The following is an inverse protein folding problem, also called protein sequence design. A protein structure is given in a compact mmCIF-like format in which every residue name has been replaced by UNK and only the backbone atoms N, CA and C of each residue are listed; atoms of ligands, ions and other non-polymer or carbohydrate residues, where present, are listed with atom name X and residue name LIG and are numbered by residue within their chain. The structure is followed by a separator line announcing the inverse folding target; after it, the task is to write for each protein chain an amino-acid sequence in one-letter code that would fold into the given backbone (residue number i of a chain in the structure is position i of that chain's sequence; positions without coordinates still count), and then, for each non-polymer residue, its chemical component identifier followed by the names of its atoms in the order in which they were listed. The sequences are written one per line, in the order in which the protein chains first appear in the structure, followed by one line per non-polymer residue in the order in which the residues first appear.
data_IF_263646647735
#
_entry.id   IF_263646647735
#
_cell.length_a   1.000
_cell.length_b   1.000
_cell.length_c   1.000
_cell.angle_alpha   90.00
_cell.angle_beta   90.00
_cell.angle_gamma   90.00
#
_symmetry.space_group_name_H-M   'P 1'
#
loop_
_entity.id
_entity.type
_entity.pdbx_description
1 polymer ?
#
# COMPACT_ATOMS: atom_id res chain seq x y z
N UNK A 1 -11.66 11.24 22.52
CA UNK A 1 -12.27 9.51 22.24
C UNK A 1 -11.03 9.20 21.47
N UNK A 2 -10.11 8.12 21.63
CA UNK A 2 -9.20 7.39 21.12
C UNK A 2 -9.87 6.49 20.06
N UNK A 3 -9.30 6.69 18.46
CA UNK A 3 -10.05 5.60 17.81
C UNK A 3 -9.65 4.29 17.83
N UNK A 4 -9.77 3.63 18.80
CA UNK A 4 -9.45 2.24 19.32
C UNK A 4 -9.50 1.06 17.70
N UNK A 5 -10.78 1.22 17.64
CA UNK A 5 -10.64 -0.38 16.33
C UNK A 5 -9.78 0.14 14.89
N UNK A 6 -9.28 1.27 14.55
CA UNK A 6 -8.64 1.65 13.87
C UNK A 6 -7.09 1.38 13.92
N UNK A 7 -6.84 1.55 14.95
CA UNK A 7 -5.34 1.36 15.46
C UNK A 7 -4.94 0.06 15.45
N UNK A 8 -5.42 -0.87 15.00
CA UNK A 8 -5.85 -2.60 15.47
C UNK A 8 -5.40 -2.60 14.03
N UNK A 9 -6.14 -2.00 12.73
CA UNK A 9 -6.02 -2.38 11.65
C UNK A 9 -4.52 -1.67 11.25
N UNK A 10 -3.68 -0.64 11.72
CA UNK A 10 -2.62 -0.54 11.31
C UNK A 10 -1.10 -1.16 11.50
N UNK A 11 -0.90 -2.22 12.78
CA UNK A 11 -0.28 -2.82 12.66
C UNK A 11 0.04 -4.44 12.24
N UNK A 12 -1.65 -4.78 12.20
CA UNK A 12 -1.76 -6.19 10.66
C UNK A 12 -1.29 -5.88 9.51
N UNK A 13 -1.23 -4.56 9.09
CA UNK A 13 -0.21 -4.88 7.81
C UNK A 13 0.99 -4.19 7.77
N UNK A 14 2.24 -4.41 9.20
CA UNK A 14 3.20 -4.78 8.96
C UNK A 14 3.70 -6.29 8.15
N UNK A 15 3.00 -7.13 8.05
CA UNK A 15 2.88 -8.80 7.83
C UNK A 15 2.75 -9.10 6.68
N UNK A 16 3.88 -8.62 5.57
CA UNK A 16 3.64 -9.46 4.33
C UNK A 16 4.93 -10.17 4.21
N UNK A 17 4.57 -11.53 4.35
CA UNK A 17 5.60 -12.42 3.81
C UNK A 17 6.69 -12.05 3.54
N UNK A 18 7.66 -11.91 4.03
CA UNK A 18 9.14 -12.67 3.71
C UNK A 18 10.26 -11.51 4.48
N UNK A 19 10.18 -10.41 4.62
CA UNK A 19 11.54 -9.99 5.40
C UNK A 19 11.12 -8.95 6.61
N UNK A 20 11.74 -9.23 7.38
CA UNK A 20 11.95 -7.90 8.38
C UNK A 20 13.86 -7.81 8.95
N UNK A 21 13.76 -6.90 8.44
CA UNK A 21 15.48 -6.51 8.66
C UNK A 21 15.80 -5.82 9.81
N UNK A 22 16.06 -5.71 10.78
CA UNK A 22 16.90 -5.77 12.00
C UNK A 22 17.52 -4.80 11.71
N UNK A 23 17.31 -3.63 12.28
CA UNK A 23 18.75 -2.93 13.12
C UNK A 23 19.04 -2.74 13.36
N UNK A 24 20.60 -2.66 13.26
CA UNK A 24 21.63 -2.88 14.02
C UNK A 24 23.24 -1.72 14.19
N UNK A 25 23.90 -1.70 14.88
CA UNK A 25 25.13 -0.88 14.91
C UNK A 25 25.78 -0.54 14.03
N UNK A 26 25.63 -1.26 13.01
CA UNK A 26 25.66 -1.01 11.45
C UNK A 26 27.37 -0.93 11.17
N UNK A 27 28.71 -1.89 11.43
CA UNK A 27 29.50 -1.89 11.28
C UNK A 27 30.36 -2.51 9.78
N UNK A 28 28.92 -3.36 9.24
CA UNK A 28 29.37 -3.86 8.19
C UNK A 28 28.28 -4.37 7.24
N UNK A 29 28.84 -3.25 5.89
CA UNK A 29 27.86 -2.88 4.75
C UNK A 29 27.58 -4.48 3.96
N UNK A 30 26.18 -4.42 4.12
CA UNK A 30 25.84 -6.14 3.51
C UNK A 30 24.68 -5.72 2.45
N UNK A 31 25.32 -5.04 1.77
CA UNK A 31 25.18 -5.12 -0.04
C UNK A 31 26.25 -4.90 -0.65
N UNK A 32 27.03 -6.13 -0.89
CA UNK A 32 27.67 -6.75 -1.91
C UNK A 32 27.38 -7.42 -2.78
N UNK A 33 26.83 -7.77 -3.99
CA UNK A 33 26.93 -8.36 -5.07
C UNK A 33 27.80 -9.12 -5.21
N UNK A 34 27.82 -10.68 -4.83
CA UNK A 34 28.80 -11.38 -5.05
C UNK A 34 28.49 -11.50 -6.87
N UNK A 35 29.40 -11.59 -7.62
CA UNK A 35 29.77 -11.80 -8.90
C UNK A 35 28.95 -13.17 -9.92
N UNK A 36 28.57 -14.25 -8.87
CA UNK A 36 28.48 -15.64 -9.23
C UNK A 36 27.07 -16.18 -9.09
N UNK A 37 25.95 -15.45 -8.98
CA UNK A 37 24.98 -16.42 -8.91
C UNK A 37 23.57 -15.24 -9.68
N UNK A 38 23.20 -15.75 -11.16
CA UNK A 38 21.96 -15.57 -11.67
C UNK A 38 21.39 -14.83 -10.84
N UNK A 39 20.62 -13.82 -10.78
CA UNK A 39 19.66 -12.92 -10.29
C UNK A 39 19.02 -12.98 -9.06
N UNK A 40 19.52 -13.82 -8.14
CA UNK A 40 19.26 -14.01 -7.18
C UNK A 40 19.69 -13.17 -5.86
N UNK A 41 18.99 -12.48 -4.81
CA UNK A 41 19.36 -11.57 -3.98
C UNK A 41 19.07 -12.64 -3.12
N UNK A 42 19.81 -13.52 -3.12
CA UNK A 42 19.93 -13.87 -1.49
C UNK A 42 20.18 -13.25 0.14
N UNK A 43 19.28 -12.37 0.36
CA UNK A 43 19.21 -12.07 1.27
C UNK A 43 19.55 -13.33 2.51
N UNK A 44 20.71 -12.66 3.25
CA UNK A 44 20.24 -13.67 4.91
C UNK A 44 19.35 -12.72 5.53
N UNK A 45 18.01 -13.27 6.11
CA UNK A 45 17.17 -12.75 6.36
C UNK A 45 17.36 -12.23 8.38
N UNK A 46 18.35 -13.10 8.21
CA UNK A 46 18.58 -13.01 9.78
C UNK A 46 19.90 -11.82 9.95
N UNK A 47 20.59 -11.17 9.07
CA UNK A 47 21.01 -10.13 9.19
C UNK A 47 20.54 -8.82 10.03
N UNK A 48 21.05 -8.10 10.82
CA UNK A 48 21.00 -7.04 11.66
C UNK A 48 21.49 -6.08 10.46
N UNK A 49 20.54 -4.54 9.88
CA UNK A 49 21.27 -4.06 9.15
C UNK A 49 20.96 -2.47 9.49
N UNK A 50 21.58 -1.60 9.03
CA UNK A 50 21.35 -0.25 9.47
C UNK A 50 20.06 0.05 9.22
N UNK A 51 19.74 0.98 10.27
CA UNK A 51 18.00 1.60 10.20
C UNK A 51 17.75 2.20 8.76
N UNK A 52 18.22 2.57 8.14
CA UNK A 52 17.94 3.16 6.76
C UNK A 52 17.77 2.19 5.61
N UNK A 53 18.62 1.41 5.78
CA UNK A 53 18.42 0.29 4.88
C UNK A 53 16.95 -0.71 5.56
N UNK A 54 16.94 -0.90 6.80
CA UNK A 54 16.02 -1.75 7.22
C UNK A 54 14.80 -1.05 6.87
N UNK A 55 14.86 0.32 6.94
CA UNK A 55 13.34 1.31 6.84
C UNK A 55 12.74 1.00 4.62
N UNK A 56 14.09 1.07 4.30
CA UNK A 56 13.72 0.87 2.79
C UNK A 56 13.29 -0.30 2.57
N UNK A 57 14.08 -1.46 3.03
CA UNK A 57 13.72 -3.17 2.96
C UNK A 57 12.46 -3.59 2.89
N UNK A 58 12.17 -3.63 4.67
CA UNK A 58 10.98 -3.38 5.14
C UNK A 58 9.87 -2.90 4.51
N UNK A 59 10.04 -1.75 4.11
CA UNK A 59 9.16 -0.74 3.29
C UNK A 59 8.18 -1.34 1.91
N UNK A 60 9.50 -1.68 1.12
CA UNK A 60 9.56 -2.14 -0.10
C UNK A 60 8.60 -3.60 0.22
N UNK A 61 8.99 -4.38 0.88
CA UNK A 61 7.80 -5.62 1.16
C UNK A 61 6.83 -5.54 1.63
N UNK A 62 6.27 -4.33 2.53
CA UNK A 62 4.92 -4.31 3.08
C UNK A 62 4.39 -4.27 1.75
N UNK A 63 4.66 -3.21 0.81
CA UNK A 63 4.36 -2.68 -0.34
C UNK A 63 3.61 -3.89 -1.44
N UNK A 64 5.22 -4.93 -1.40
CA UNK A 64 4.64 -6.06 -2.63
C UNK A 64 4.15 -6.27 -2.94
N UNK A 65 2.97 -6.70 -2.13
CA UNK A 65 2.02 -7.86 -2.02
C UNK A 65 0.46 -7.01 -2.84
N UNK A 66 0.60 -5.75 -2.12
CA UNK A 66 -0.67 -5.05 -2.97
C UNK A 66 -1.40 -5.19 -1.95
N UNK A 67 -1.72 -5.46 -0.88
CA UNK A 67 -1.95 -5.90 0.68
C UNK A 67 -2.32 -4.92 1.84
N UNK A 68 -1.67 -3.94 1.50
CA UNK A 68 -1.07 -2.48 2.20
C UNK A 68 -2.44 -1.79 2.50
N UNK A 69 -2.28 -0.68 3.44
CA UNK A 69 -3.82 0.23 3.45
C UNK A 69 -3.50 1.28 1.88
N UNK A 70 -4.67 2.29 1.93
CA UNK A 70 -4.55 3.57 1.31
C UNK A 70 -5.53 4.21 1.86
N UNK A 71 -5.47 5.50 1.13
CA UNK A 71 -6.08 7.01 1.55
C UNK A 71 -7.01 7.01 0.25
N UNK A 72 -8.08 7.10 -0.07
CA UNK A 72 -8.95 6.61 -0.94
C UNK A 72 -8.64 8.51 -2.34
N UNK A 73 -8.59 9.58 -0.84
CA UNK A 73 -8.72 10.88 -1.99
C UNK A 73 -7.58 11.47 -2.09
N UNK A 74 -5.86 10.98 -0.99
CA UNK A 74 -4.90 11.42 -1.23
C UNK A 74 -4.38 9.62 -1.12
N UNK A 75 -3.94 9.14 -2.56
CA UNK A 75 -3.69 7.45 -2.76
C UNK A 75 -2.30 7.55 -2.19
N UNK A 76 -1.98 7.80 -0.93
CA UNK A 76 -1.13 7.04 0.05
C UNK A 76 -0.93 5.69 0.61
N UNK A 77 0.10 5.10 0.57
CA UNK A 77 -0.23 3.81 1.80
C UNK A 77 0.46 3.92 2.94
N UNK A 78 -0.36 4.66 3.85
CA UNK A 78 0.47 5.04 4.91
C UNK A 78 1.06 3.97 5.82
N UNK A 79 0.73 2.68 5.90
CA UNK A 79 1.46 1.46 6.59
C UNK A 79 3.03 1.03 6.27
N UNK A 80 2.22 1.41 4.74
CA UNK A 80 4.18 0.83 3.90
C UNK A 80 5.25 1.98 4.66
N UNK A 81 4.80 3.13 4.93
CA UNK A 81 6.00 4.43 4.46
C UNK A 81 6.13 4.26 5.72
N UNK A 82 5.20 4.76 7.10
CA UNK A 82 5.12 5.32 8.47
C UNK A 82 5.81 3.47 9.26
N UNK A 83 5.53 2.98 9.06
CA UNK A 83 5.38 1.72 10.31
C UNK A 83 6.97 1.27 10.19
N UNK A 84 7.89 0.95 8.90
CA UNK A 84 8.69 0.46 8.75
C UNK A 84 9.96 1.18 8.96
N UNK A 85 9.48 2.87 9.03
CA UNK A 85 10.22 3.77 9.43
C UNK A 85 10.62 3.78 11.09
N UNK A 86 9.26 4.37 11.45
CA UNK A 86 9.26 3.63 13.05
C UNK A 86 10.33 2.52 13.69
N UNK A 87 9.71 1.19 13.30
CA UNK A 87 9.99 0.27 13.85
C UNK A 87 11.82 0.31 13.46
N UNK A 88 11.94 0.57 12.60
CA UNK A 88 13.76 0.75 11.84
C UNK A 88 14.57 1.38 13.09
N UNK A 89 14.19 2.67 13.39
CA UNK A 89 14.44 3.68 14.47
C UNK A 89 14.32 3.02 16.09
N UNK A 90 12.48 2.23 16.19
CA UNK A 90 12.90 2.20 17.32
C UNK A 90 13.93 1.19 17.81
N UNK A 91 14.80 0.74 17.49
CA UNK A 91 16.20 -0.41 17.97
C UNK A 91 17.70 0.89 18.44
N UNK A 92 17.05 2.22 17.80
CA UNK A 92 18.69 3.10 18.01
C UNK A 92 17.66 4.28 19.28
N UNK A 93 16.22 4.05 19.62
CA UNK A 93 16.42 4.93 20.61
C UNK A 93 16.66 4.76 21.83
N UNK A 94 17.00 5.83 22.55
CA UNK A 94 17.15 5.38 24.44
C UNK A 94 16.82 6.55 24.71
N UNK A 95 15.99 6.56 25.89
CA UNK A 95 14.88 5.83 26.36
C UNK A 95 14.21 4.59 25.62
N UNK A 96 14.05 3.87 26.04
CA UNK A 96 13.22 2.64 25.30
C UNK A 96 11.59 3.64 25.29
N UNK A 97 10.97 3.33 24.07
CA UNK A 97 10.02 4.30 23.66
C UNK A 97 8.70 3.08 24.16
N UNK A 98 7.59 4.38 24.53
CA UNK A 98 6.71 3.42 25.03
C UNK A 98 6.31 2.81 23.97
N UNK A 99 4.80 1.99 24.08
CA UNK A 99 3.79 1.94 22.92
C UNK A 99 2.82 2.39 22.64
N UNK A 100 2.37 3.60 23.44
CA UNK A 100 1.68 4.73 23.56
C UNK A 100 2.54 5.88 23.02
N UNK A 101 3.43 5.94 22.82
CA UNK A 101 4.54 6.97 21.74
C UNK A 101 4.62 6.07 20.71
N UNK A 102 4.94 5.16 20.26
CA UNK A 102 5.00 4.51 18.68
C UNK A 102 3.53 4.64 18.14
N UNK A 103 2.09 4.89 18.49
CA UNK A 103 1.20 4.79 18.08
C UNK A 103 0.94 6.37 18.07
N UNK A 104 1.60 6.98 18.61
CA UNK A 104 1.12 8.49 19.16
C UNK A 104 1.81 8.92 17.67
N UNK A 105 3.14 8.55 17.52
CA UNK A 105 4.22 8.76 16.20
C UNK A 105 3.45 8.00 15.04
N UNK A 106 2.84 7.21 15.20
CA UNK A 106 1.98 6.74 13.88
C UNK A 106 1.42 7.27 13.46
N UNK A 107 0.18 7.55 14.04
CA UNK A 107 -0.74 8.76 13.82
C UNK A 107 -0.46 9.68 13.22
N UNK A 108 0.15 10.51 13.70
CA UNK A 108 1.41 11.73 12.95
C UNK A 108 1.48 11.75 11.78
N UNK A 109 1.85 10.59 11.32
CA UNK A 109 2.91 10.07 10.27
C UNK A 109 1.21 9.90 9.32
N UNK A 110 0.30 9.33 9.82
CA UNK A 110 -0.91 8.70 9.29
C UNK A 110 -2.01 9.98 8.93
N UNK A 111 -1.42 11.40 9.93
CA UNK A 111 -2.39 12.49 9.57
C UNK A 111 -1.49 13.32 8.06
N UNK A 112 -0.13 13.61 8.19
CA UNK A 112 0.52 14.42 7.37
C UNK A 112 0.90 13.87 6.02
N UNK A 113 0.78 12.98 6.11
CA UNK A 113 1.31 11.95 4.50
C UNK A 113 -0.14 12.41 3.66
N UNK A 114 -1.36 11.80 3.67
CA UNK A 114 -2.66 12.41 3.81
C UNK A 114 -3.18 13.49 3.21
N UNK A 115 -2.74 14.40 4.36
CA UNK A 115 -3.09 16.04 4.25
C UNK A 115 -2.54 16.88 3.04
N UNK A 116 -1.13 16.31 2.58
CA UNK A 116 -0.34 16.71 1.97
C UNK A 116 -0.87 16.38 0.43
N UNK A 117 -1.39 14.92 0.29
CA UNK A 117 -1.85 14.44 -1.11
C UNK A 117 -3.09 15.28 -0.65
N UNK A 118 -4.11 15.78 -0.02
CA UNK A 118 -5.19 16.12 -0.14
C UNK A 118 -5.01 17.62 -0.63
N UNK A 119 -4.11 18.42 -0.58
CA UNK A 119 -3.47 19.55 -0.99
C UNK A 119 -3.16 19.68 -2.22
N UNK A 120 -2.72 18.43 -2.38
CA UNK A 120 -2.13 18.08 -4.05
C UNK A 120 -3.19 17.92 -5.07
N UNK A 121 -4.30 17.58 -4.95
CA UNK A 121 -5.32 16.32 -4.92
C UNK A 121 -4.81 15.37 -5.73
N UNK A 122 -4.10 14.14 -4.66
CA UNK A 122 -3.67 13.14 -4.75
C UNK A 122 -4.02 12.52 -6.03
N UNK A 123 -5.43 12.07 -6.56
CA UNK A 123 -5.48 11.43 -7.42
C UNK A 123 -5.20 12.54 -8.73
N UNK A 124 -4.40 13.17 -9.16
CA UNK A 124 -4.10 14.37 -10.10
C UNK A 124 -2.89 14.19 -9.96
N UNK A 125 -1.87 13.85 -9.18
CA UNK A 125 -0.53 13.52 -9.22
C UNK A 125 -0.29 12.15 -9.88
N UNK A 126 -0.63 11.20 -9.51
CA UNK A 126 -0.90 10.25 -10.19
C UNK A 126 -1.39 10.13 -11.53
N UNK A 127 -2.42 10.72 -12.19
CA UNK A 127 -2.87 10.98 -13.43
C UNK A 127 -1.76 11.94 -14.39
N UNK A 128 -0.71 12.50 -13.48
CA UNK A 128 0.44 13.06 -14.15
C UNK A 128 1.74 12.46 -14.09
N UNK A 129 1.41 11.11 -13.53
CA UNK A 129 2.61 10.42 -13.76
C UNK A 129 3.68 9.99 -12.33
N UNK A 130 3.13 10.52 -11.35
CA UNK A 130 4.31 10.63 -10.35
C UNK A 130 3.34 9.75 -9.41
N UNK A 131 4.31 8.84 -8.69
CA UNK A 131 3.95 7.90 -7.68
C UNK A 131 3.68 8.33 -6.25
N UNK A 132 2.42 8.41 -6.03
CA UNK A 132 1.97 9.07 -4.84
C UNK A 132 2.48 9.34 -3.90
N UNK A 133 2.72 7.49 -3.32
CA UNK A 133 3.27 7.24 -2.11
C UNK A 133 4.85 7.66 -1.85
N UNK A 134 5.59 7.83 -2.75
CA UNK A 134 6.91 8.58 -2.90
C UNK A 134 7.23 10.07 -3.14
N UNK A 135 6.40 10.60 -3.12
CA UNK A 135 5.79 12.25 -3.14
C UNK A 135 5.35 11.96 -2.02
N UNK A 136 4.45 12.11 -1.12
CA UNK A 136 3.84 11.85 0.19
C UNK A 136 4.50 11.47 1.27
N UNK A 137 5.20 10.24 0.73
CA UNK A 137 5.65 9.30 1.81
C UNK A 137 6.60 10.25 2.45
N UNK A 138 7.78 10.74 2.14
CA UNK A 138 8.83 11.30 3.01
C UNK A 138 8.91 12.00 4.01
N UNK A 139 7.60 12.96 3.66
CA UNK A 139 7.39 14.25 4.66
C UNK A 139 5.92 13.15 5.84
N UNK A 140 5.43 12.47 5.38
CA UNK A 140 4.65 11.04 6.28
C UNK A 140 5.83 10.36 7.31
N UNK A 141 6.40 9.98 6.95
CA UNK A 141 7.96 9.10 7.62
C UNK A 141 8.71 9.80 8.56
N UNK A 142 9.15 10.83 8.20
CA UNK A 142 9.70 12.29 8.71
C UNK A 142 8.48 12.68 10.01
N UNK A 143 7.94 13.12 9.60
CA UNK A 143 6.21 13.61 10.71
C UNK A 143 6.69 12.71 11.65
N UNK A 144 6.16 11.52 11.39
CA UNK A 144 6.52 9.70 12.18
C UNK A 144 7.52 10.07 13.16
N UNK A 145 8.62 9.57 12.64
CA UNK A 145 10.14 9.70 12.80
C UNK A 145 10.51 10.43 13.87
N UNK A 146 10.08 11.75 13.96
CA UNK A 146 10.65 13.42 14.57
C UNK A 146 9.63 13.06 15.80
N UNK A 147 8.50 12.62 15.90
CA UNK A 147 7.30 12.80 17.13
C UNK A 147 8.15 11.48 17.56
N UNK A 148 8.67 10.36 17.12
CA UNK A 148 8.93 9.41 18.10
C UNK A 148 10.34 9.89 18.75
N UNK A 149 10.85 10.22 17.95
CA UNK A 149 12.36 11.14 18.88
C UNK A 149 12.28 12.06 19.88
N UNK A 150 11.17 12.80 20.01
CA UNK A 150 10.24 13.71 20.65
C UNK A 150 11.36 15.10 20.15
N UNK A 151 11.51 15.69 19.30
CA UNK A 151 12.11 16.52 18.52
C UNK A 151 11.73 17.99 19.04
N UNK A 152 12.23 19.09 18.39
CA UNK A 152 11.26 20.05 18.46
C UNK A 152 10.74 20.86 17.26
N UNK A 153 10.11 21.59 17.08
CA UNK A 153 9.29 22.29 16.65
C UNK A 153 10.34 22.52 15.09
N UNK A 154 11.32 23.45 15.84
CA UNK A 154 12.54 23.71 14.51
C UNK A 154 12.90 22.44 13.87
N UNK A 155 13.49 21.47 14.71
CA UNK A 155 13.76 20.25 14.11
C UNK A 155 13.25 19.20 13.26
N UNK A 156 11.84 19.45 13.68
CA UNK A 156 10.49 19.33 12.69
C UNK A 156 10.79 19.53 11.59
N UNK A 157 10.64 20.96 11.49
CA UNK A 157 10.75 22.09 10.50
C UNK A 157 11.65 21.48 9.47
N UNK A 158 13.18 21.59 9.63
CA UNK A 158 14.31 21.09 9.71
C UNK A 158 14.07 19.46 8.52
N UNK A 159 13.48 18.29 9.72
CA UNK A 159 13.59 17.54 9.30
C UNK A 159 12.38 17.34 7.78
N UNK A 160 11.38 18.28 7.98
CA UNK A 160 10.48 18.32 7.19
C UNK A 160 11.09 18.78 5.43
N UNK A 161 11.58 19.66 5.36
CA UNK A 161 12.50 20.31 4.43
C UNK A 161 14.03 19.66 3.72
N UNK A 162 14.20 18.83 4.71
CA UNK A 162 15.40 17.84 3.91
C UNK A 162 14.49 16.40 3.13
N UNK A 163 12.98 16.27 4.24
CA UNK A 163 12.38 14.63 3.42
C UNK A 163 11.55 15.41 2.25
N UNK A 164 11.29 16.62 1.82
CA UNK A 164 10.17 16.71 1.11
C UNK A 164 11.54 17.04 -0.05
N UNK A 165 12.86 17.36 0.19
CA UNK A 165 13.78 17.42 -1.13
C UNK A 165 13.93 16.42 -1.73
N UNK A 166 14.02 15.05 -1.37
CA UNK A 166 13.58 13.57 -1.77
C UNK A 166 12.85 12.81 -2.33
N UNK A 167 11.51 13.57 -2.40
CA UNK A 167 10.37 13.41 -3.20
C UNK A 167 10.59 13.17 -4.76
N UNK A 168 10.18 11.99 -4.59
CA UNK A 168 10.50 12.08 -6.11
C UNK A 168 8.88 10.46 -6.58
N UNK A 169 9.34 9.71 -7.48
CA UNK A 169 8.81 8.51 -8.25
C UNK A 169 8.10 8.24 -9.34
N UNK A 170 7.89 7.20 -10.13
CA UNK A 170 7.42 7.15 -11.38
C UNK A 170 6.50 6.29 -11.34
N UNK A 171 5.22 6.59 -11.81
CA UNK A 171 4.02 5.40 -12.50
C UNK A 171 4.18 5.03 -13.18
N UNK A 172 5.34 5.05 -14.51
CA UNK A 172 5.59 3.80 -15.50
C UNK A 172 6.08 2.71 -14.85
N UNK A 173 6.60 2.44 -13.66
CA UNK A 173 6.80 1.20 -12.72
C UNK A 173 5.60 0.18 -12.70
N UNK A 174 4.87 0.42 -12.32
CA UNK A 174 3.63 -0.02 -12.49
C UNK A 174 3.40 -1.17 -13.91
N UNK A 175 4.17 -1.02 -14.91
CA UNK A 175 3.75 -1.75 -16.03
C UNK A 175 4.94 -3.12 -15.81
N UNK A 176 5.50 -3.22 -14.93
CA UNK A 176 6.11 -4.62 -14.79
C UNK A 176 7.62 -4.76 -14.13
N UNK A 177 7.85 -3.27 -13.89
CA UNK A 177 9.26 -2.88 -12.83
C UNK A 177 8.88 -3.18 -11.64
N UNK A 178 10.23 -4.08 -10.79
CA UNK A 178 10.06 -4.21 -9.61
C UNK A 178 10.53 -2.80 -8.62
N UNK A 179 10.70 -1.95 -9.43
CA UNK A 179 11.33 -0.99 -8.61
C UNK A 179 9.75 0.17 -7.76
N UNK A 180 8.73 -0.21 -8.71
CA UNK A 180 7.56 -0.01 -8.02
C UNK A 180 7.56 0.19 -6.39
N UNK A 181 7.98 -1.15 -6.06
CA UNK A 181 8.01 -1.92 -4.60
C UNK A 181 8.62 -0.85 -4.05
N UNK A 182 10.06 -0.34 -4.25
CA UNK A 182 11.19 -0.17 -4.00
C UNK A 182 10.80 1.58 -3.88
N UNK A 183 9.79 1.87 -4.47
CA UNK A 183 9.56 3.73 -4.34
C UNK A 183 8.73 4.16 -2.85
N UNK A 184 7.90 2.87 -2.12
CA UNK A 184 7.78 3.29 -0.76
C UNK A 184 8.96 2.74 -0.09
N UNK A 185 9.47 1.99 -0.26
CA UNK A 185 11.03 2.13 0.31
C UNK A 185 11.93 3.16 0.00
N UNK A 186 11.95 3.78 -1.01
CA UNK A 186 12.59 5.17 -0.74
C UNK A 186 12.12 6.20 -0.03
N UNK A 187 10.86 6.22 -0.08
CA UNK A 187 9.81 7.08 0.88
C UNK A 187 10.18 6.93 2.64
N UNK A 188 10.14 5.93 3.05
CA UNK A 188 10.79 5.47 4.27
C UNK A 188 11.82 5.84 4.71
N UNK A 189 12.73 5.25 4.13
CA UNK A 189 14.12 5.23 4.82
C UNK A 189 14.88 7.13 4.13
N UNK A 190 14.00 8.01 2.64
CA UNK A 190 14.43 9.35 2.83
C UNK A 190 13.90 10.14 4.21
N UNK A 191 12.18 9.91 5.00
CA UNK A 191 11.83 10.34 5.80
C UNK A 191 12.81 10.10 7.09
N UNK A 192 12.87 8.98 7.32
CA UNK A 192 13.99 8.66 8.55
C UNK A 192 15.25 9.56 8.22
N UNK A 193 16.17 9.28 6.91
CA UNK A 193 17.13 9.74 7.07
C UNK A 193 16.78 11.60 7.46
N UNK A 194 16.29 12.06 6.92
CA UNK A 194 15.96 13.64 7.03
C UNK A 194 15.64 14.08 8.55
N UNK A 195 14.99 13.00 9.59
CA UNK A 195 15.10 12.85 10.53
C UNK A 195 16.44 12.60 11.48
N UNK A 196 17.05 11.80 11.07
CA UNK A 196 18.35 11.57 11.77
C UNK A 196 19.29 12.75 11.62
N UNK A 197 19.60 13.06 10.23
CA UNK A 197 20.27 14.58 9.98
C UNK A 197 19.96 15.84 10.86
N UNK A 198 18.41 16.02 10.77
CA UNK A 198 18.00 17.25 11.47
C UNK A 198 18.25 16.95 12.98
N UNK A 199 18.26 15.77 13.37
CA UNK A 199 18.72 15.69 15.04
C UNK A 199 19.99 16.19 15.44
N UNK A 200 20.92 15.76 14.76
CA UNK A 200 21.77 16.12 14.41
C UNK A 200 22.41 18.06 14.39
N UNK A 201 21.45 18.39 13.98
CA UNK A 201 21.48 19.96 13.33
C UNK A 201 21.82 20.54 11.94
N UNK A 202 21.53 19.45 11.13
CA UNK A 202 21.28 20.08 9.72
C UNK A 202 20.34 20.35 8.91
N UNK A 203 20.06 21.29 8.73
CA UNK A 203 18.98 22.52 8.29
C UNK A 203 18.34 22.14 7.37
N UNK A 204 17.31 22.29 7.09
CA UNK A 204 16.30 21.75 6.05
C UNK A 204 15.38 23.27 5.37
N UNK A 205 15.23 22.70 4.63
CA UNK A 205 14.02 24.14 3.52
C UNK A 205 13.29 24.79 4.49
N UNK A 206 13.09 25.67 5.41
CA UNK A 206 11.99 26.38 6.32
C UNK A 206 10.59 26.66 5.49
N UNK A 207 9.70 26.47 6.08
CA UNK A 207 8.07 26.31 5.22
C UNK A 207 8.01 25.92 3.79
N UNK A 208 8.72 24.68 3.75
CA UNK A 208 9.07 23.86 2.35
C UNK A 208 7.53 23.55 1.72
N UNK A 209 6.29 23.72 2.66
CA UNK A 209 5.05 23.73 2.17
C UNK A 209 4.33 24.61 1.55
N UNK A 210 4.95 25.97 2.18
CA UNK A 210 4.39 27.42 2.16
C UNK A 210 4.62 27.96 1.05
N UNK A 211 6.66 27.99 0.87
CA UNK A 211 6.97 28.48 -0.04
C UNK A 211 6.90 28.30 -1.45
N UNK A 212 6.22 30.34 -1.62
CA UNK A 212 5.59 30.26 -3.42
C UNK A 212 6.75 29.51 -4.78
N UNK A 213 8.12 30.24 -4.58
CA UNK A 213 8.89 29.66 -5.48
C UNK A 213 9.79 28.35 -4.57
N UNK A 214 9.60 27.41 -5.72
CA UNK A 214 10.69 25.83 -5.03
C UNK A 214 10.14 25.25 -3.85
N UNK A 215 8.97 25.63 -3.10
CA UNK A 215 8.55 24.81 -2.21
C UNK A 215 7.75 23.98 -3.03
N UNK A 216 7.38 22.57 -1.76
CA UNK A 216 6.99 21.45 -2.13
C UNK A 216 5.30 21.52 -3.04
N UNK A 217 4.25 22.25 -2.27
CA UNK A 217 2.86 22.60 -3.06
C UNK A 217 3.11 23.19 -4.26
N UNK A 218 4.02 24.17 -4.70
CA UNK A 218 3.92 24.87 -5.48
C UNK A 218 5.03 24.44 -6.95
N UNK A 219 5.56 23.71 -6.52
CA UNK A 219 6.03 22.83 -7.38
C UNK A 219 5.73 21.65 -8.00
N UNK A 220 4.74 20.52 -7.04
CA UNK A 220 4.03 19.54 -7.14
C UNK A 220 2.78 19.93 -7.82
N UNK A 221 2.14 20.90 -7.51
CA UNK A 221 0.77 21.44 -8.00
C UNK A 221 1.25 22.18 -9.31
N UNK A 222 2.29 22.39 -10.13
CA UNK A 222 2.68 22.51 -11.38
C UNK A 222 1.87 21.89 -12.20
N UNK A 223 1.00 22.54 -13.23
CA UNK A 223 0.61 21.61 -14.31
C UNK A 223 -0.29 20.51 -13.81
N UNK A 224 -0.62 20.77 -12.61
CA UNK A 224 -2.33 20.60 -12.05
C UNK A 224 -3.66 20.91 -12.89
N UNK A 225 -4.35 20.11 -12.85
CA UNK A 225 -5.93 19.85 -13.91
C UNK A 225 -6.88 20.66 -13.57
N UNK A 226 -7.00 20.73 -12.00
CA UNK A 226 -7.80 21.15 -10.99
C UNK A 226 -7.47 22.37 -10.99
N UNK A 227 -8.39 23.11 -10.41
CA UNK A 227 -9.10 25.10 -10.37
C UNK A 227 -9.45 24.75 -8.43
N UNK A 228 -9.39 25.04 -7.72
CA UNK A 228 -7.13 25.46 -8.31
C UNK A 228 -6.36 24.43 -8.21
N UNK A 229 -5.05 24.12 -8.67
CA UNK A 229 -4.50 23.64 -8.98
C UNK A 229 -3.68 22.78 -7.80
N UNK A 230 -3.65 23.59 -6.65
CA UNK A 230 -3.56 23.15 -5.22
C UNK A 230 -4.81 23.53 -3.82
N UNK A 231 -4.36 23.09 -2.96
CA UNK A 231 -5.55 23.57 -1.55
C UNK A 231 -4.57 23.64 -0.54
N UNK A 232 -3.73 24.39 -0.30
CA UNK A 232 -2.72 24.04 0.83
C UNK A 232 -3.53 24.23 2.60
N UNK A 233 -4.50 25.22 2.39
CA UNK A 233 -5.24 25.43 3.41
C UNK A 233 -5.72 23.49 3.95
N UNK A 234 -5.97 22.66 3.25
CA UNK A 234 -6.59 21.08 3.42
C UNK A 234 -5.36 20.28 4.47
N UNK A 235 -3.79 20.98 4.49
CA UNK A 235 -3.05 20.45 5.39
C UNK A 235 -3.38 21.01 6.51
N UNK A 236 -3.90 22.05 7.29
CA UNK A 236 -4.53 22.03 8.40
C UNK A 236 -5.41 22.31 8.68
N UNK A 237 -6.78 21.73 8.19
CA UNK A 237 -7.87 21.99 7.97
C UNK A 237 -8.42 21.12 8.98
N UNK A 238 -9.03 21.83 9.90
CA UNK A 238 -9.64 20.51 11.01
C UNK A 238 -9.10 19.68 12.38
N UNK A 239 -7.27 20.11 11.67
CA UNK A 239 -6.70 19.71 12.98
C UNK A 239 -7.15 19.44 14.62
N UNK A 240 -6.81 18.32 15.03
CA UNK A 240 -7.36 17.99 16.23
C UNK A 240 -8.81 17.41 16.32
N UNK A 241 -9.74 17.70 15.07
CA UNK A 241 -10.79 17.25 15.03
C UNK A 241 -11.36 16.35 13.67
N UNK A 242 -10.96 16.57 13.06
CA UNK A 242 -10.66 15.31 12.00
C UNK A 242 -9.38 14.48 11.86
N UNK A 243 -9.56 12.66 11.61
CA UNK A 243 -8.47 12.46 11.62
C UNK A 243 -8.53 11.95 10.40
N UNK A 244 -7.46 11.95 9.54
CA UNK A 244 -7.55 11.29 7.83
C UNK A 244 -7.04 9.94 8.08
N UNK A 245 -6.52 9.26 9.22
CA UNK A 245 -6.74 7.55 9.50
C UNK A 245 -8.25 7.14 9.34
N UNK A 246 -9.15 7.91 9.55
CA UNK A 246 -10.43 7.31 9.54
C UNK A 246 -10.75 7.21 8.46
N UNK A 247 -10.23 7.72 6.96
CA UNK A 247 -10.27 7.33 5.50
C UNK A 247 -9.23 6.71 5.00
N UNK A 248 -8.60 5.96 5.78
CA UNK A 248 -7.53 4.90 5.84
C UNK A 248 -8.31 4.00 5.27
N UNK A 249 -8.14 3.15 3.98
CA UNK A 249 -8.87 1.51 3.77
C UNK A 249 -8.11 0.39 3.83
N UNK A 250 -8.49 -0.68 4.00
CA UNK A 250 -7.59 -1.68 4.10
C UNK A 250 -7.85 -2.55 2.60
N UNK A 251 -7.27 -3.28 2.06
CA UNK A 251 -7.14 -4.09 0.61
C UNK A 251 -7.53 -5.45 1.26
N UNK A 252 -8.78 -6.03 0.77
CA UNK A 252 -9.27 -7.39 1.24
C UNK A 252 -8.09 -8.16 0.03
N UNK A 253 -7.99 -7.78 -1.13
CA UNK A 253 -7.13 -8.45 -2.71
C UNK A 253 -5.40 -8.03 -2.38
N UNK A 254 -4.79 -9.02 -2.51
CA UNK A 254 -3.57 -9.04 -3.16
C UNK A 254 -3.40 -7.74 -4.67
N UNK A 255 -4.16 -6.66 -5.14
CA UNK A 255 -4.13 -5.91 -6.42
C UNK A 255 -4.38 -4.63 -5.53
N UNK A 256 -4.14 -3.78 -7.25
CA UNK A 256 -4.35 -2.80 -7.14
C UNK A 256 -5.77 -2.34 -6.70
N UNK A 257 -6.10 -1.27 -6.32
CA UNK A 257 -7.72 -0.50 -5.53
C UNK A 257 -8.56 -0.81 -6.22
N UNK A 258 -7.87 -0.19 -7.92
CA UNK A 258 -8.99 0.10 -8.47
C UNK A 258 -9.09 -1.36 -9.21
N UNK A 259 -9.25 -2.37 -9.15
CA UNK A 259 -9.36 -3.34 -9.65
C UNK A 259 -10.11 -4.42 -8.86
N UNK A 260 -10.48 -3.92 -7.56
CA UNK A 260 -11.35 -5.03 -6.60
C UNK A 260 -12.86 -4.74 -6.67
N UNK A 261 -13.27 -3.67 -7.15
CA UNK A 261 -14.94 -3.77 -7.52
C UNK A 261 -15.21 -4.81 -8.81
N UNK A 262 -13.97 -5.18 -9.70
CA UNK A 262 -14.18 -6.08 -10.83
C UNK A 262 -13.88 -7.13 -10.24
N UNK A 263 -13.48 -7.33 -9.10
CA UNK A 263 -13.34 -8.95 -8.20
C UNK A 263 -14.70 -8.99 -7.75
N UNK A 264 -15.00 -8.08 -7.22
CA UNK A 264 -16.71 -7.80 -6.35
C UNK A 264 -17.97 -7.89 -7.00
N UNK A 265 -17.52 -7.44 -8.36
CA UNK A 265 -18.77 -8.41 -9.13
C UNK A 265 -18.59 -9.44 -9.86
N UNK A 266 -17.34 -10.23 -10.04
CA UNK A 266 -17.20 -11.46 -10.37
C UNK A 266 -17.98 -12.69 -9.27
N UNK A 267 -17.14 -11.62 -7.85
CA UNK A 267 -18.46 -12.40 -6.28
C UNK A 267 -19.64 -12.47 -6.46
N UNK A 268 -19.88 -11.86 -6.58
CA UNK A 268 -21.62 -10.92 -6.92
C UNK A 268 -22.23 -12.58 -7.86
N UNK A 269 -21.49 -12.28 -9.23
CA UNK A 269 -22.32 -13.76 -9.68
C UNK A 269 -22.39 -14.70 -9.58
N UNK A 270 -20.58 -15.36 -8.81
CA UNK A 270 -20.35 -16.40 -8.34
C UNK A 270 -21.18 -16.56 -7.15
N UNK A 271 -22.14 -15.55 -6.64
CA UNK A 271 -22.80 -15.64 -4.95
C UNK A 271 -24.31 -15.86 -5.70
N UNK A 272 -24.73 -15.07 -7.07
CA UNK A 272 -26.12 -15.38 -7.18
C UNK A 272 -26.05 -16.43 -8.26
N UNK A 273 -25.16 -16.78 -8.84
CA UNK A 273 -25.52 -17.82 -10.18
C UNK A 273 -24.32 -18.99 -9.85
N UNK A 274 -24.47 -19.78 -8.85
CA UNK A 274 -23.41 -20.81 -8.40
C UNK A 274 -23.34 -21.45 -9.78
N UNK A 275 -21.59 -21.29 -10.42
CA UNK A 275 -21.65 -22.44 -10.83
C UNK A 275 -21.36 -22.16 -12.34
N UNK A 276 -21.73 -20.64 -12.75
CA UNK A 276 -21.87 -20.09 -13.98
C UNK A 276 -20.52 -20.07 -14.59
N UNK A 277 -19.73 -19.35 -14.17
CA UNK A 277 -18.54 -19.23 -14.39
C UNK A 277 -17.79 -20.28 -14.42
N UNK A 278 -18.31 -21.69 -14.10
CA UNK A 278 -17.30 -23.17 -14.42
C UNK A 278 -16.88 -23.00 -15.31
N UNK A 279 -17.83 -22.93 -16.32
CA UNK A 279 -17.74 -23.38 -17.85
C UNK A 279 -17.63 -22.14 -18.79
N UNK A 280 -16.36 -22.33 -19.11
CA UNK A 280 -15.66 -21.08 -19.98
C UNK A 280 -16.68 -21.44 -21.43
N UNK A 281 -16.88 -22.27 -21.70
CA UNK A 281 -17.49 -22.72 -23.35
C UNK A 281 -18.97 -21.85 -23.52
N UNK A 282 -19.75 -21.48 -21.98
CA UNK A 282 -21.03 -20.58 -22.14
C UNK A 282 -20.69 -19.41 -22.56
N UNK A 283 -19.44 -18.48 -22.14
CA UNK A 283 -19.46 -17.61 -21.88
C UNK A 283 -18.81 -16.70 -22.68
N UNK A 284 -19.31 -15.53 -23.67
CA UNK A 284 -18.94 -14.79 -25.33
C UNK A 284 -18.02 -14.09 -24.40
N UNK A 285 -18.12 -13.31 -23.93
CA UNK A 285 -17.68 -12.17 -23.36
C UNK A 285 -17.90 -11.39 -21.75
N UNK A 286 -17.12 -10.78 -21.28
CA UNK A 286 -17.45 -10.32 -19.87
C UNK A 286 -16.72 -8.92 -20.17
N UNK A 287 -17.81 -7.89 -20.28
CA UNK A 287 -17.33 -6.31 -20.10
C UNK A 287 -17.73 -5.76 -18.92
N UNK A 288 -16.23 -4.84 -18.68
CA UNK A 288 -16.72 -4.15 -17.25
C UNK A 288 -15.77 -3.17 -17.47
N UNK A 289 -17.26 -2.04 -16.98
CA UNK A 289 -17.67 -0.35 -17.39
C UNK A 289 -17.14 0.06 -16.35
N UNK A 290 -15.99 1.23 -16.07
CA UNK A 290 -14.97 1.30 -15.08
C UNK A 290 -14.68 3.29 -15.50
N UNK A 291 -14.84 4.01 -14.09
CA UNK A 291 -14.10 5.22 -14.31
C UNK A 291 -12.68 5.32 -15.16
N UNK A 292 -12.69 6.76 -16.13
CA UNK A 292 -11.10 6.58 -16.69
C UNK A 292 -10.19 6.59 -15.80
N UNK A 293 -9.89 6.95 -14.59
CA UNK A 293 -8.56 6.67 -13.75
C UNK A 293 -8.79 5.38 -13.56
N UNK A 294 -9.73 4.33 -13.66
CA UNK A 294 -9.29 2.98 -13.23
C UNK A 294 -9.41 2.30 -14.36
N UNK A 295 -9.72 2.36 -15.39
CA UNK A 295 -9.37 2.05 -16.52
C UNK A 295 -8.61 2.45 -17.21
N UNK A 296 -7.90 3.72 -17.11
CA UNK A 296 -6.24 3.70 -17.44
C UNK A 296 -4.86 3.13 -16.68
N UNK A 297 -5.66 2.91 -15.14
CA UNK A 297 -4.52 2.42 -14.45
C UNK A 297 -4.65 1.03 -13.97
N UNK A 298 -5.58 -0.24 -14.40
CA UNK A 298 -6.07 -1.23 -14.63
C UNK A 298 -6.76 -1.83 -15.58
N UNK A 299 -6.82 -0.99 -16.87
CA UNK A 299 -7.96 -1.97 -17.23
C UNK A 299 -7.13 -2.52 -18.16
N UNK A 300 -5.91 -3.24 -18.70
CA UNK A 300 -5.17 -3.34 -18.99
C UNK A 300 -4.86 -5.08 -19.33
N UNK A 301 -4.86 -5.21 -20.35
CA UNK A 301 -4.21 -7.11 -20.23
C UNK A 301 -3.05 -7.03 -19.80
N UNK A 302 -2.39 -7.77 -19.58
CA UNK A 302 -0.80 -8.04 -19.19
C UNK A 302 -0.53 -9.02 -20.04
N UNK A 303 0.62 -8.95 -20.63
CA UNK A 303 1.64 -10.03 -21.76
C UNK A 303 1.84 -11.36 -21.01
N UNK A 304 1.54 -12.30 -21.77
CA UNK A 304 1.82 -13.52 -21.23
C UNK A 304 3.06 -14.14 -21.55
N UNK A 305 3.63 -14.79 -20.54
CA UNK A 305 3.67 -14.60 -19.11
C UNK A 305 4.30 -13.39 -18.42
N UNK A 306 2.73 -13.05 -17.57
CA UNK A 306 2.51 -11.99 -16.79
C UNK A 306 4.12 -11.55 -15.77
N UNK A 307 4.72 -10.28 -15.78
CA UNK A 307 5.77 -9.83 -14.56
C UNK A 307 4.33 -9.73 -13.57
N UNK A 308 5.18 -10.23 -12.05
CA UNK A 308 4.27 -10.09 -10.88
C UNK A 308 3.14 -8.91 -11.08
N UNK A 309 3.94 -8.09 -10.91
CA UNK A 309 3.84 -6.11 -10.54
C UNK A 309 2.59 -5.85 -11.65
N UNK A 310 2.52 -6.33 -13.12
CA UNK A 310 1.95 -5.93 -14.31
C UNK A 310 0.78 -6.65 -13.79
N UNK A 311 0.30 -8.03 -13.23
CA UNK A 311 -0.60 -8.76 -13.08
C UNK A 311 -1.38 -8.67 -12.18
N UNK A 312 -0.80 -7.70 -11.11
CA UNK A 312 -1.39 -7.28 -9.79
C UNK A 312 -1.99 -5.91 -10.35
N UNK A 313 -2.05 -5.10 -11.21
CA UNK A 313 -2.37 -4.42 -11.40
C UNK A 313 -3.30 -4.28 -12.79
N UNK A 314 -3.79 -5.66 -13.24
CA UNK A 314 -4.78 -5.90 -14.19
C UNK A 314 -6.11 -6.25 -13.54
N UNK A 315 -7.15 -5.48 -14.01
CA UNK A 315 -8.57 -6.41 -13.77
C UNK A 315 -8.94 -7.31 -14.05
N UNK A 316 -8.48 -7.12 -15.48
CA UNK A 316 -8.91 -8.62 -16.32
C UNK A 316 -8.04 -9.83 -15.41
N UNK A 317 -6.88 -9.83 -15.24
CA UNK A 317 -6.20 -10.70 -14.40
C UNK A 317 -6.75 -11.20 -13.20
N UNK A 318 -7.20 -10.00 -12.16
CA UNK A 318 -7.63 -10.34 -11.31
C UNK A 318 -8.88 -11.25 -11.01
N UNK A 319 -9.69 -10.55 -12.14
CA UNK A 319 -10.97 -11.21 -12.00
C UNK A 319 -10.57 -12.50 -12.73
N UNK A 320 -10.16 -12.89 -13.64
CA UNK A 320 -9.66 -14.67 -13.93
C UNK A 320 -9.65 -15.10 -12.67
N UNK A 321 -8.11 -14.48 -11.96
CA UNK A 321 -8.06 -15.28 -10.76
C UNK A 321 -8.96 -15.70 -9.19
N UNK A 322 -9.85 -14.55 -9.35
CA UNK A 322 -11.79 -14.70 -8.89
C UNK A 322 -12.40 -15.85 -9.41
N UNK A 323 -12.22 -15.99 -11.06
CA UNK A 323 -13.54 -17.06 -11.67
C UNK A 323 -12.71 -18.09 -10.94
N UNK A 324 -11.00 -18.52 -11.16
CA UNK A 324 -10.73 -19.69 -11.11
C UNK A 324 -10.44 -20.16 -9.97
N UNK A 325 -10.17 -19.64 -8.90
CA UNK A 325 -10.04 -19.81 -7.69
C UNK A 325 -10.28 -19.62 -6.41
N UNK A 326 -11.70 -18.47 -7.23
CA UNK A 326 -12.40 -17.87 -5.65
C UNK A 326 -11.56 -17.21 -5.04
N UNK A 327 -10.28 -16.45 -5.13
CA UNK A 327 -9.52 -15.69 -4.22
C UNK A 327 -8.48 -15.26 -5.14
N UNK A 328 -8.25 -14.01 -4.94
CA UNK A 328 -7.10 -12.75 -5.37
C UNK A 328 -6.24 -12.44 -4.33
N UNK A 329 -5.58 -13.53 -3.91
CA UNK A 329 -3.93 -13.35 -2.50
C UNK A 329 -2.98 -13.63 -3.43
N UNK A 330 -2.11 -14.06 -2.00
CA UNK A 330 -0.41 -14.00 -2.54
C UNK A 330 -0.71 -15.18 -3.91
N UNK A 331 -1.16 -16.47 -3.64
CA UNK A 331 -1.20 -17.25 -4.32
C UNK A 331 -1.00 -17.08 -5.46
N UNK A 332 -2.44 -16.20 -6.12
CA UNK A 332 -2.66 -16.36 -7.40
C UNK A 332 -1.65 -15.28 -8.27
N UNK A 333 -0.36 -15.02 -7.42
CA UNK A 333 0.71 -14.10 -8.37
C UNK A 333 2.09 -14.67 -8.24
N UNK A 334 2.12 -15.90 -7.73
CA UNK A 334 3.30 -17.03 -7.56
C UNK A 334 3.80 -16.98 -9.06
N UNK A 335 5.25 -17.46 -9.67
CA UNK A 335 5.62 -17.77 -10.91
C UNK A 335 4.74 -18.68 -11.37
N UNK A 336 4.49 -19.86 -10.71
CA UNK A 336 3.86 -20.76 -10.88
C UNK A 336 2.27 -20.23 -11.78
N UNK A 337 1.46 -19.37 -10.74
CA UNK A 337 0.30 -19.23 -11.17
C UNK A 337 0.11 -17.76 -12.19
N UNK A 338 0.65 -17.38 -12.72
CA UNK A 338 1.20 -16.12 -13.35
C UNK A 338 1.10 -16.61 -15.02
N UNK A 339 1.33 -18.04 -15.40
CA UNK A 339 1.00 -18.67 -16.67
C UNK A 339 0.57 -19.74 -16.61
N UNK A 340 -0.42 -20.01 -15.85
CA UNK A 340 -1.72 -21.15 -15.74
C UNK A 340 -2.89 -20.66 -16.98
N UNK A 341 -3.08 -21.94 -17.22
CA UNK A 341 -3.81 -22.01 -18.92
C UNK A 341 -5.20 -21.91 -18.51
N UNK A 342 -5.69 -21.75 -17.63
CA UNK A 342 -7.31 -21.89 -17.09
C UNK A 342 -7.24 -20.58 -16.37
N UNK A 343 -6.43 -19.39 -15.93
CA UNK A 343 -6.79 -18.22 -15.69
C UNK A 343 -6.20 -17.41 -17.34
N UNK A 344 -5.16 -17.82 -18.16
CA UNK A 344 -5.11 -17.01 -19.13
C UNK A 344 -6.71 -17.29 -20.41
N UNK A 345 -7.41 -18.16 -20.08
CA UNK A 345 -8.38 -18.26 -20.99
C UNK A 345 -9.51 -17.27 -21.19
N UNK A 346 -9.76 -17.36 -19.19
CA UNK A 346 -10.75 -16.29 -19.00
C UNK A 346 -10.05 -14.96 -18.78
N UNK A 347 -9.02 -14.45 -18.94
CA UNK A 347 -7.94 -12.98 -19.25
C UNK A 347 -8.38 -13.03 -20.80
N UNK A 348 -8.72 -13.80 -21.39
CA UNK A 348 -8.95 -12.97 -23.17
C UNK A 348 -10.54 -12.77 -23.44
N UNK A 349 -11.38 -13.45 -22.23
CA UNK A 349 -12.70 -13.62 -22.89
C UNK A 349 -13.08 -12.04 -21.51
N UNK A 350 -12.37 -11.39 -20.75
CA UNK A 350 -12.65 -10.22 -20.57
C UNK A 350 -12.00 -8.92 -20.66
N UNK A 351 -12.69 -7.98 -20.87
CA UNK A 351 -12.58 -6.52 -21.40
C UNK A 351 -13.12 -5.49 -20.89
N UNK A 352 -11.70 -4.72 -20.16
CA UNK A 352 -12.44 -2.96 -19.81
C UNK A 352 -12.76 -2.17 -20.54
N UNK A 353 -13.26 -1.55 -20.15
CA UNK A 353 -13.77 -0.53 -20.65
C UNK A 353 -14.10 0.87 -20.09
N UNK A 354 -13.82 2.24 -19.99
CA UNK A 354 -14.39 3.48 -19.61
C UNK A 354 -15.57 3.46 -20.36
N UNK A 355 -16.27 4.10 -19.12
CA UNK A 355 -17.78 4.81 -19.17
C UNK A 355 -17.95 6.21 -18.21
N UNK A 356 -18.22 7.35 -19.41
CA UNK A 356 -17.76 8.61 -18.77
C UNK A 356 -18.69 8.97 -17.88
N UNK A 357 -20.12 8.34 -17.14
CA UNK A 357 -20.81 8.71 -16.20
C UNK A 357 -20.36 8.15 -14.82
N UNK A 358 -19.27 7.04 -15.25
CA UNK A 358 -17.99 6.53 -13.62
C UNK A 358 -17.35 8.03 -13.15
N UNK A 359 -17.35 9.32 -14.07
CA UNK A 359 -16.40 10.06 -14.07
C UNK A 359 -17.16 11.31 -13.75
N UNK A 360 -18.16 11.51 -13.46
CA UNK A 360 -18.99 13.05 -12.99
C UNK A 360 -19.12 13.35 -11.90
N UNK A 361 -18.63 12.50 -11.00
CA UNK A 361 -18.94 12.72 -9.34
C UNK A 361 -17.55 11.95 -8.93
N UNK A 362 -16.64 12.22 -7.85
CA UNK A 362 -15.77 11.91 -7.24
C UNK A 362 -16.57 10.70 -6.64
N UNK A 363 -17.72 10.69 -6.04
CA UNK A 363 -18.40 9.18 -5.53
C UNK A 363 -18.36 8.29 -6.71
N UNK A 364 -18.70 8.83 -7.97
CA UNK A 364 -18.69 7.59 -8.52
C UNK A 364 -17.62 6.88 -8.97
N UNK A 365 -16.44 7.33 -8.94
CA UNK A 365 -15.08 6.76 -9.18
C UNK A 365 -14.66 5.08 -9.22
N UNK A 366 -15.12 4.83 -8.40
CA UNK A 366 -15.60 3.35 -7.44
C UNK A 366 -16.23 2.64 -8.88
N UNK A 367 -17.46 3.43 -9.11
CA UNK A 367 -18.10 2.36 -9.96
C UNK A 367 -17.81 1.31 -10.79
N UNK A 368 -18.15 -0.12 -10.91
CA UNK A 368 -17.91 -0.72 -12.10
C UNK A 368 -19.11 -1.38 -12.21
N UNK A 369 -19.31 -1.46 -13.76
CA UNK A 369 -20.83 -2.44 -14.14
C UNK A 369 -19.55 -3.58 -14.92
N UNK A 370 -20.57 -4.45 -14.26
CA UNK A 370 -19.87 -5.79 -14.99
C UNK A 370 -21.03 -6.42 -16.24
N UNK A 371 -20.89 -6.90 -16.99
CA UNK A 371 -21.82 -7.49 -18.36
C UNK A 371 -21.61 -8.35 -18.47
N UNK A 372 -21.99 -10.29 -18.22
CA UNK A 372 -21.31 -11.16 -19.09
C UNK A 372 -22.78 -11.63 -20.05
N UNK A 373 -21.99 -11.93 -21.21
CA UNK A 373 -22.76 -12.20 -22.43
C UNK A 373 -22.50 -13.86 -23.14
N UNK A 374 -23.31 -14.69 -23.10
CA UNK A 374 -23.35 -16.02 -23.55
C UNK A 374 -23.22 -16.11 -24.71
N UNK A 375 -22.36 -17.18 -25.11
CA UNK A 375 -22.79 -17.44 -26.71
C UNK A 375 -24.13 -18.30 -27.32
N UNK A 376 -24.69 -18.55 -26.65
CA UNK A 376 -26.29 -18.82 -26.79
C UNK A 376 -27.30 -17.12 -26.57
N UNK A 377 -27.38 -16.89 -27.56
CA UNK A 377 -27.89 -15.47 -28.14
C UNK A 377 -29.49 -15.63 -27.45
N UNK A 378 -29.62 -16.60 -27.03
CA UNK A 378 -31.45 -16.47 -26.28
C UNK A 378 -31.15 -16.40 -24.94
N UNK A 379 -29.85 -16.50 -24.55
CA UNK A 379 -29.93 -16.18 -22.85
C UNK A 379 -29.63 -14.64 -22.71
N UNK A 380 -30.40 -13.92 -21.93
CA UNK A 380 -30.41 -12.97 -21.60
C UNK A 380 -28.63 -12.64 -20.99
N UNK A 381 -28.05 -11.58 -21.09
CA UNK A 381 -26.84 -11.11 -20.09
C UNK A 381 -27.00 -10.39 -18.88
N UNK A 382 -26.20 -11.20 -18.04
CA UNK A 382 -26.21 -10.84 -16.19
C UNK A 382 -25.58 -9.77 -15.97
N UNK A 383 -25.68 -8.77 -15.49
CA UNK A 383 -25.45 -7.49 -15.30
C UNK A 383 -25.39 -7.51 -13.59
N UNK A 384 -24.38 -6.73 -13.11
CA UNK A 384 -24.13 -6.60 -12.12
C UNK A 384 -23.37 -5.77 -11.55
N UNK A 385 -23.62 -4.69 -10.51
CA UNK A 385 -23.20 -3.32 -10.36
C UNK A 385 -22.27 -3.05 -8.61
N UNK A 386 -21.22 -2.72 -8.75
CA UNK A 386 -20.56 -2.31 -7.66
C UNK A 386 -20.33 -0.51 -7.08
N UNK A 387 -21.20 -0.22 -6.19
CA UNK A 387 -20.62 1.37 -5.98
C UNK A 387 -19.70 1.85 -5.64
N UNK A 388 -18.93 0.34 -4.86
CA UNK A 388 -17.79 0.73 -3.95
C UNK A 388 -17.12 -0.62 -3.53
N UNK A 389 -16.40 -1.12 -3.77
CA UNK A 389 -15.18 -2.19 -3.52
C UNK A 389 -15.36 -2.79 -2.33
N UNK A 390 -15.51 -3.88 -1.47
CA UNK A 390 -15.39 -4.05 -0.50
C UNK A 390 -13.81 -3.74 0.43
N UNK A 391 -13.88 -3.18 1.63
CA UNK A 391 -12.75 -2.75 2.31
C UNK A 391 -12.79 -1.01 2.09
N UNK A 392 -13.78 -0.59 1.22
CA UNK A 392 -13.84 0.69 0.89
C UNK A 392 -15.35 1.13 1.33
N UNK A 393 -16.38 0.11 0.61
CA UNK A 393 -17.85 0.25 1.51
C UNK A 393 -18.60 -1.20 1.40
N UNK A 394 -18.90 -2.09 2.08
CA UNK A 394 -18.41 -1.70 3.84
C UNK A 394 -16.64 -1.99 3.80
N UNK A 395 -16.19 -1.08 4.94
CA UNK A 395 -14.83 -1.19 5.06
C UNK A 395 -14.98 -2.80 5.81
N UNK A 396 -13.65 -3.28 5.80
CA UNK A 396 -13.39 -4.65 6.78
C UNK A 396 -13.66 -4.55 8.26
N UNK A 397 -14.52 -5.55 8.94
CA UNK A 397 -14.44 -5.51 10.10
C UNK A 397 -13.08 -6.22 11.05
N UNK A 398 -12.74 -5.62 12.00
CA UNK A 398 -11.93 -6.36 12.89
C UNK A 398 -11.77 -7.68 12.26
N UNK A 399 -13.03 -8.30 12.81
CA UNK A 399 -12.49 -10.06 12.66
C UNK A 399 -11.92 -10.42 11.23
N UNK A 400 -12.08 -9.90 10.27
CA UNK A 400 -12.26 -9.93 8.93
C UNK A 400 -10.62 -9.55 8.27
N UNK A 401 -9.95 -8.49 9.13
CA UNK A 401 -8.35 -8.40 9.31
C UNK A 401 -7.41 -9.15 10.11
N UNK A 402 -8.13 -9.43 11.23
CA UNK A 402 -7.44 -10.92 12.25
C UNK A 402 -7.82 -12.28 11.35
N UNK A 403 -8.32 -12.31 10.68
CA UNK A 403 -8.51 -13.62 9.61
C UNK A 403 -7.80 -13.44 8.36
N UNK A 404 -7.67 -12.17 7.59
CA UNK A 404 -6.87 -12.03 6.58
C UNK A 404 -5.34 -12.11 7.30
N UNK A 405 -4.95 -11.98 8.57
CA UNK A 405 -3.52 -12.01 9.17
C UNK A 405 -3.34 -13.69 9.11
N UNK A 406 -4.29 -14.20 9.48
CA UNK A 406 -4.22 -15.40 10.16
C UNK A 406 -3.82 -16.43 8.83
N UNK A 407 -4.60 -15.72 8.06
CA UNK A 407 -4.49 -16.90 6.19
C UNK A 407 -3.21 -16.23 5.82
N UNK A 408 -2.77 -14.95 5.86
CA UNK A 408 -1.75 -14.48 4.81
C UNK A 408 0.21 -15.27 6.08
N UNK A 409 -0.16 -15.69 7.14
CA UNK A 409 0.55 -16.30 7.84
C UNK A 409 0.78 -17.96 8.03
N UNK A 410 -0.21 -18.13 7.92
CA UNK A 410 -0.31 -19.38 8.59
C UNK A 410 0.38 -20.83 7.79
N UNK A 411 1.37 -20.51 6.73
CA UNK A 411 2.74 -21.41 6.17
C UNK A 411 4.14 -20.88 6.42
N UNK A 412 3.92 -18.92 7.39
CA UNK A 412 5.35 -18.18 7.10
C UNK A 412 5.66 -18.71 8.58
N UNK A 413 4.74 -18.75 9.82
CA UNK A 413 4.93 -18.32 10.91
C UNK A 413 4.32 -19.29 12.13
N UNK A 414 4.99 -20.14 12.94
CA UNK A 414 4.39 -21.03 13.38
C UNK A 414 2.95 -20.19 14.45
N UNK A 415 2.15 -20.89 14.91
CA UNK A 415 0.86 -20.51 15.54
C UNK A 415 1.50 -19.82 17.03
N UNK A 416 2.13 -20.25 17.79
CA UNK A 416 2.22 -19.80 19.24
C UNK A 416 3.15 -18.09 18.53
N UNK A 417 3.99 -17.89 17.91
CA UNK A 417 4.37 -16.71 17.73
C UNK A 417 3.47 -15.91 16.64
N UNK A 418 2.43 -16.34 16.56
CA UNK A 418 1.60 -15.53 14.92
C UNK A 418 0.75 -14.58 16.57
N UNK A 419 -0.13 -15.90 16.91
CA UNK A 419 -0.92 -15.37 18.35
C UNK A 419 -0.24 -14.68 19.00
N UNK A 420 1.49 -14.42 19.79
CA UNK A 420 1.72 -13.66 20.46
C UNK A 420 1.69 -12.36 19.84
N UNK A 421 1.82 -12.06 18.25
CA UNK A 421 2.34 -10.89 17.45
C UNK A 421 1.00 -10.27 17.47
N UNK A 422 -0.09 -11.34 17.41
CA UNK A 422 -1.44 -10.56 17.26
C UNK A 422 -1.69 -10.36 18.76
N UNK A 423 -1.18 -10.64 19.92
CA UNK A 423 -2.12 -10.31 21.08
C UNK A 423 -1.44 -9.13 21.00
N UNK A 424 -0.09 -8.73 21.44
CA UNK A 424 0.62 -7.40 21.44
C UNK A 424 0.20 -6.52 20.58
N UNK A 425 -0.25 -6.83 19.37
CA UNK A 425 -0.85 -5.19 18.44
C UNK A 425 -1.97 -4.93 19.01
N UNK A 426 -3.00 -6.01 19.35
CA UNK A 426 -4.49 -5.68 19.80
C UNK A 426 -3.97 -4.90 21.40
N UNK A 427 -2.97 -5.07 22.00
CA UNK A 427 -2.91 -4.39 23.29
C UNK A 427 -1.80 -3.38 22.88
N UNK A 428 -1.85 -2.67 21.90
CA UNK A 428 -0.67 -1.30 21.72
C UNK A 428 -1.81 -0.40 22.39
N UNK A 429 -1.12 0.47 23.27
CA UNK A 429 -1.30 1.60 24.38
C UNK A 429 -2.09 1.51 25.50
N UNK A 430 -1.75 -0.08 25.97
CA UNK A 430 -2.12 -0.56 26.94
C UNK A 430 -0.58 -0.59 27.88
N UNK A 431 0.46 -0.62 27.19
CA UNK A 431 1.80 -0.95 28.21
C UNK A 431 3.08 -1.66 27.42
N UNK A 432 2.30 -2.07 26.45
CA UNK A 432 3.40 -3.67 26.26
C UNK A 432 4.27 -3.06 26.09
N UNK A 433 5.44 -4.24 25.66
CA UNK A 433 6.68 -4.16 25.55
C UNK A 433 7.05 -4.25 24.22
N UNK A 434 7.39 -2.85 23.10
CA UNK A 434 7.66 -3.06 21.88
C UNK A 434 9.09 -3.72 21.09
N UNK A 435 10.02 -4.19 22.55
CA UNK A 435 10.94 -4.67 22.30
C UNK A 435 10.90 -6.20 21.77
N UNK A 436 9.81 -6.45 22.47
CA UNK A 436 9.42 -8.15 21.95
C UNK A 436 8.97 -8.26 20.70
N UNK A 437 7.84 -7.02 20.52
CA UNK A 437 7.48 -7.23 18.94
C UNK A 437 8.28 -7.14 17.76
N UNK A 438 9.41 -6.53 18.10
CA UNK A 438 10.06 -6.55 16.90
C UNK A 438 11.17 -7.66 17.64
N UNK A 439 11.51 -8.36 18.41
CA UNK A 439 12.22 -9.30 18.09
C UNK A 439 11.36 -10.24 17.50
N UNK A 440 9.91 -10.67 18.10
CA UNK A 440 8.88 -11.64 17.27
C UNK A 440 9.25 -11.11 16.21
N UNK A 441 9.14 -10.46 15.08
CA UNK A 441 8.98 -9.67 13.84
C UNK A 441 10.31 -10.18 13.27
N UNK A 442 11.46 -10.42 13.93
CA UNK A 442 12.61 -10.45 13.37
C UNK A 442 13.15 -11.96 13.26
N UNK A 443 12.17 -12.91 14.01
CA UNK A 443 12.40 -14.34 14.48
C UNK A 443 12.20 -15.29 13.35
N UNK A 444 11.18 -14.53 11.44
CA UNK A 444 10.28 -15.10 10.78
C UNK A 444 11.17 -15.71 9.83
N UNK A 445 10.52 -17.10 9.40
CA UNK A 445 11.01 -17.66 7.93
C UNK A 445 11.79 -17.95 7.72
N UNK A 446 12.91 -19.32 7.97
CA UNK A 446 13.62 -19.66 7.26
C UNK A 446 13.54 -20.14 5.72
N UNK A 447 11.89 -20.34 5.88
CA UNK A 447 12.32 -20.51 3.99
C UNK A 447 10.53 -19.88 3.47
N UNK A 448 10.78 -18.81 2.54
CA UNK A 448 9.81 -18.10 1.64
C UNK A 448 9.48 -19.60 0.68
N UNK A 449 7.86 -19.82 0.09
CA UNK A 449 7.24 -20.66 -0.38
C UNK A 449 7.41 -19.21 -1.82
N UNK A 450 7.67 -19.81 -2.71
CA UNK A 450 7.59 -19.47 -4.31
C UNK A 450 7.80 -17.79 -4.10
N UNK A 451 8.87 -17.53 -4.58
CA UNK A 451 9.23 -16.22 -4.86
C UNK A 451 10.97 -16.65 -5.79
#
# INVERSE_FOLDING_TARGET
MYPGPKLVRMVFFLWNRKVYARSGDGTRSAIHPTPASKGRVSADYAQKIGPLAAALVNSSFVQALELDDYHAESPIHSSSVVLPALLALLQHVQPATTDSQFLLAALIGYELGPRIGLALWGGDILSRGWHSGAVFGPAAAATASSKLLSLSPDKIEDALGIACTQACGLMSAQHGSMVKRMQHGFASRNGLFAVLMASQGYTGIRKVLETPYGGFISTFGNGGTREPPTTPHRITQGLGTRWEIQSINTKPYASMAATHGTIDCIRKIQDRHPGLLNDLGQVDEIVVEMSEPAFKKGGWVPTRPAEFTSAQMSAPYAAACQIVDEAVLIEQFTPAALDRDEVWRWVTKIRCVHNPDFDKDKNTMWFQRMRVAFNDKTKEAIEVFVEAPRGVKPILANAEIREKWRLLTQDVIDVVTRDRIEQIVLALGSGVDLSELVELLGRLSTKPKGF
#
